data_IF_054709828601
#
_entry.id   IF_054709828601
#
_cell.length_a   1.000
_cell.length_b   1.000
_cell.length_c   1.000
_cell.angle_alpha   90.00
_cell.angle_beta   90.00
_cell.angle_gamma   90.00
#
_symmetry.space_group_name_H-M   'P 1'
#
loop_
_entity.id
_entity.type
_entity.pdbx_description
1 polymer ?
#
# COMPACT_ATOMS: atom_id res chain seq x y z
N UNK A 1 -12.24 -4.41 28.77
CA UNK A 1 -12.02 -4.61 27.53
C UNK A 1 -10.72 -4.56 27.23
N UNK A 2 -9.69 -4.68 26.55
CA UNK A 2 -8.53 -3.75 26.69
C UNK A 2 -8.58 -2.97 26.18
N UNK A 3 -7.83 -2.13 27.93
CA UNK A 3 -7.37 -0.86 28.17
C UNK A 3 -5.75 -0.31 28.29
N UNK A 4 -5.37 0.95 27.60
CA UNK A 4 -3.92 1.38 27.61
C UNK A 4 -3.43 1.44 28.96
N UNK A 5 -2.15 0.72 29.39
CA UNK A 5 -1.44 0.77 30.73
C UNK A 5 -0.90 1.87 30.74
N UNK A 6 0.32 2.10 29.86
CA UNK A 6 0.98 3.74 29.66
C UNK A 6 0.83 4.43 28.54
N UNK A 7 0.23 6.07 29.30
CA UNK A 7 -0.07 6.83 28.52
C UNK A 7 0.82 7.37 27.84
N UNK A 8 2.14 6.69 27.83
CA UNK A 8 3.29 7.30 26.97
C UNK A 8 3.26 6.44 25.98
N UNK A 9 3.06 4.95 25.92
CA UNK A 9 3.10 4.06 25.15
C UNK A 9 1.56 4.60 23.71
N UNK A 10 0.28 4.58 25.04
CA UNK A 10 -0.73 5.57 23.98
C UNK A 10 -0.37 6.27 23.04
N UNK A 11 0.20 7.37 23.71
CA UNK A 11 0.69 8.49 22.81
C UNK A 11 1.64 8.38 21.57
N UNK A 12 2.76 7.36 22.05
CA UNK A 12 3.29 7.01 20.82
C UNK A 12 2.96 6.34 19.95
N UNK A 13 1.64 5.28 19.83
CA UNK A 13 1.15 4.69 19.21
C UNK A 13 0.05 5.63 18.23
N UNK A 14 -0.66 6.40 18.71
CA UNK A 14 -1.40 7.58 17.90
C UNK A 14 -0.58 8.33 16.92
N UNK A 15 0.96 8.92 17.52
CA UNK A 15 1.87 9.61 17.17
C UNK A 15 2.17 8.93 15.62
N UNK A 16 2.87 7.74 16.37
CA UNK A 16 3.29 7.17 14.71
C UNK A 16 2.46 6.38 13.94
N UNK A 17 0.76 6.52 14.16
CA UNK A 17 0.23 5.82 13.07
C UNK A 17 -0.41 7.10 12.29
N UNK A 18 -0.36 8.11 12.88
CA UNK A 18 -0.91 9.33 12.22
C UNK A 18 0.47 9.66 11.39
N UNK A 19 2.08 9.95 11.96
CA UNK A 19 2.87 9.69 10.87
C UNK A 19 3.15 8.75 9.67
N UNK A 20 2.98 7.67 9.32
CA UNK A 20 2.20 6.70 9.23
C UNK A 20 1.35 7.33 7.38
N UNK A 21 0.17 7.59 8.19
CA UNK A 21 -1.15 8.13 7.49
C UNK A 21 -0.35 9.38 6.89
N UNK A 22 0.24 10.25 7.58
CA UNK A 22 0.45 11.44 6.62
C UNK A 22 1.89 11.16 5.32
N UNK A 23 2.52 10.50 5.99
CA UNK A 23 4.22 9.91 4.89
C UNK A 23 3.14 9.02 3.97
N UNK A 24 2.28 8.17 3.68
CA UNK A 24 1.83 7.33 2.77
C UNK A 24 0.97 8.55 1.75
N UNK A 25 0.11 8.81 2.73
CA UNK A 25 -1.08 10.04 1.78
C UNK A 25 -0.26 10.99 1.15
N UNK A 26 0.61 11.56 1.56
CA UNK A 26 1.43 12.74 0.10
C UNK A 26 2.29 11.72 -1.05
N UNK A 27 2.31 10.66 -1.13
CA UNK A 27 3.11 10.10 -2.26
C UNK A 27 1.57 9.69 -2.92
N UNK A 28 0.41 9.79 -2.71
CA UNK A 28 -0.88 9.72 -4.20
C UNK A 28 -1.28 10.91 -5.04
N UNK A 29 -0.54 12.26 -3.50
CA UNK A 29 -0.51 13.37 -4.52
C UNK A 29 -0.24 14.04 -6.16
N UNK A 30 1.68 13.69 -6.06
CA UNK A 30 2.03 14.03 -7.33
C UNK A 30 1.84 13.41 -8.53
N UNK A 31 0.93 11.95 -8.17
CA UNK A 31 0.64 11.78 -9.89
C UNK A 31 -0.89 12.66 -10.24
N UNK A 32 -1.71 12.32 -9.09
CA UNK A 32 -3.11 13.20 -9.45
C UNK A 32 -2.50 14.68 -9.73
N UNK A 33 -1.44 15.25 -8.90
CA UNK A 33 -1.41 16.77 -9.46
C UNK A 33 -0.82 16.66 -11.25
N UNK A 34 -0.11 16.19 -11.48
CA UNK A 34 0.56 15.96 -12.65
C UNK A 34 -0.14 15.43 -14.12
N UNK A 35 -1.28 14.47 -13.57
CA UNK A 35 -2.21 14.41 -14.74
C UNK A 35 -3.04 15.15 -14.61
N UNK A 36 -3.52 16.28 -13.46
CA UNK A 36 -4.17 17.41 -13.77
C UNK A 36 -3.48 18.96 -14.49
N UNK A 37 -2.24 18.57 -14.11
CA UNK A 37 -1.42 19.60 -14.82
C UNK A 37 -0.99 19.08 -16.57
N UNK A 38 -1.21 18.09 -16.82
CA UNK A 38 -0.88 17.87 -17.94
C UNK A 38 -1.99 17.48 -18.96
N UNK A 39 -3.15 17.54 -18.58
CA UNK A 39 -4.36 17.62 -18.69
C UNK A 39 -4.09 15.87 -19.93
N UNK A 40 -3.39 14.80 -19.77
CA UNK A 40 -3.03 13.14 -20.02
C UNK A 40 -2.57 12.42 -19.30
N UNK A 41 -3.11 11.36 -19.26
CA UNK A 41 -2.59 9.97 -18.55
C UNK A 41 -1.54 9.09 -19.53
N UNK A 42 -0.88 10.07 -20.34
CA UNK A 42 0.05 9.31 -21.17
C UNK A 42 1.29 8.90 -20.06
N UNK A 43 1.31 7.34 -20.58
CA UNK A 43 2.59 7.17 -19.64
C UNK A 43 2.11 6.79 -17.90
N UNK A 44 0.66 6.83 -17.57
CA UNK A 44 0.71 5.91 -16.22
C UNK A 44 0.25 4.32 -16.53
N UNK A 45 0.57 3.95 -15.96
CA UNK A 45 -0.23 2.44 -16.07
C UNK A 45 -1.11 2.41 -15.62
N UNK A 46 -2.21 2.13 -16.56
CA UNK A 46 -4.15 1.61 -16.01
C UNK A 46 -3.66 0.39 -15.24
N UNK A 47 -3.29 -0.80 -15.36
CA UNK A 47 -3.30 -1.76 -14.78
C UNK A 47 -3.02 -1.48 -13.46
N UNK A 48 -1.94 -0.87 -12.99
CA UNK A 48 -1.33 -0.51 -11.76
C UNK A 48 -2.56 0.43 -11.13
N UNK A 49 -3.06 1.43 -11.67
CA UNK A 49 -4.28 2.24 -11.28
C UNK A 49 -5.21 1.70 -10.44
N UNK A 50 -5.59 -0.19 -11.71
CA UNK A 50 -7.40 -0.98 -11.13
C UNK A 50 -6.52 -1.25 -10.18
N UNK A 51 -5.37 -2.53 -10.40
CA UNK A 51 -5.14 -3.34 -8.98
C UNK A 51 -4.71 -2.45 -7.73
N UNK A 52 -4.42 -1.33 -7.53
CA UNK A 52 -4.59 -0.39 -6.86
C UNK A 52 -5.63 0.00 -5.72
N UNK A 53 -6.72 0.13 -6.44
CA UNK A 53 -8.41 0.04 -5.99
C UNK A 53 -8.66 -1.11 -5.62
N UNK A 54 -8.39 -1.92 -6.31
CA UNK A 54 -8.78 -3.68 -5.62
C UNK A 54 -7.90 -3.72 -4.21
N UNK A 55 -6.77 -3.58 -3.89
CA UNK A 55 -5.90 -3.49 -3.05
C UNK A 55 -6.88 -2.55 -2.06
N UNK A 56 -6.61 -1.31 -2.08
CA UNK A 56 -7.18 -0.08 -1.71
C UNK A 56 -8.75 -0.56 -0.67
N UNK A 57 -9.57 -0.89 -1.57
CA UNK A 57 -11.01 -0.91 -1.03
C UNK A 57 -10.91 -2.45 -0.25
N UNK A 58 -10.20 -2.92 -0.32
CA UNK A 58 -10.12 -4.46 0.26
C UNK A 58 -9.26 -3.87 1.57
N UNK A 59 -8.33 -3.40 1.64
CA UNK A 59 -7.75 -2.99 3.24
C UNK A 59 -9.17 -2.19 3.44
N UNK A 60 -9.68 -0.95 2.91
CA UNK A 60 -10.63 -0.50 3.71
C UNK A 60 -11.88 -1.24 4.21
N UNK A 61 -12.27 -2.05 3.47
CA UNK A 61 -13.24 -2.84 3.78
C UNK A 61 -13.07 -3.42 5.31
N UNK A 62 -11.74 -4.13 5.36
CA UNK A 62 -11.08 -4.95 6.66
C UNK A 62 -11.05 -3.84 8.14
N UNK A 63 -10.34 -2.88 7.78
CA UNK A 63 -10.15 -1.39 8.90
C UNK A 63 -11.71 -1.23 9.12
N UNK A 64 -12.10 -0.26 8.16
CA UNK A 64 -13.62 -0.30 8.38
C UNK A 64 -14.79 -0.99 9.20
N UNK A 65 -15.10 -2.46 8.71
CA UNK A 65 -15.96 -3.05 9.02
C UNK A 65 -15.31 -3.80 10.82
N UNK A 66 -13.96 -4.43 11.22
CA UNK A 66 -12.85 -4.29 12.50
C UNK A 66 -13.04 -3.17 13.32
N UNK A 67 -12.93 -1.80 12.71
CA UNK A 67 -12.82 -0.59 13.20
C UNK A 67 -14.42 -0.54 14.08
N UNK A 68 -15.49 -0.46 13.19
CA UNK A 68 -16.74 -0.37 13.77
C UNK A 68 -17.80 -1.08 13.84
N UNK A 69 -17.38 -2.08 13.44
CA UNK A 69 -18.39 -3.59 13.68
C UNK A 69 -18.69 -4.03 14.77
N UNK A 70 -19.16 -3.97 16.27
CA UNK A 70 -19.22 -4.58 17.35
C UNK A 70 -19.36 -6.23 17.15
N UNK A 71 -20.36 -6.41 16.52
CA UNK A 71 -20.29 -7.59 16.03
C UNK A 71 -19.01 -8.57 15.80
N UNK A 72 -18.23 -7.95 14.96
CA UNK A 72 -16.74 -8.57 14.23
C UNK A 72 -15.73 -8.40 15.64
N UNK A 73 -15.75 -7.32 16.15
CA UNK A 73 -15.27 -7.31 17.15
C UNK A 73 -15.32 -8.34 18.19
N UNK A 74 -16.63 -8.94 18.88
CA UNK A 74 -16.92 -9.81 19.33
C UNK A 74 -16.59 -10.59 18.94
N UNK A 75 -16.44 -11.61 17.77
CA UNK A 75 -15.91 -12.40 17.15
C UNK A 75 -14.26 -12.67 17.69
N UNK A 76 -13.90 -11.42 16.92
CA UNK A 76 -12.07 -10.78 17.30
C UNK A 76 -11.68 -11.42 18.43
N UNK A 77 -12.66 -10.44 19.86
CA UNK A 77 -11.95 -11.45 21.30
C UNK A 77 -12.21 -12.37 21.60
N UNK A 78 -13.83 -13.18 21.08
CA UNK A 78 -14.26 -14.77 21.22
C UNK A 78 -12.98 -15.63 20.64
N UNK A 79 -12.24 -15.08 19.67
CA UNK A 79 -10.98 -15.79 19.01
C UNK A 79 -9.78 -15.97 19.81
N UNK A 80 -9.33 -14.17 20.08
CA UNK A 80 -7.88 -14.22 20.63
C UNK A 80 -7.84 -13.92 22.02
N UNK A 81 -9.04 -13.27 22.93
CA UNK A 81 -9.22 -13.02 24.12
C UNK A 81 -9.96 -11.62 24.19
N UNK A 82 -10.51 -12.02 25.64
CA UNK A 82 -12.11 -10.42 26.04
C UNK A 82 -10.84 -9.86 26.26
N UNK A 83 -9.72 -9.50 26.72
CA UNK A 83 -9.00 -8.78 27.08
C UNK A 83 -7.91 -8.17 25.91
N UNK A 84 -8.32 -8.15 24.86
CA UNK A 84 -7.11 -7.74 23.75
C UNK A 84 -8.22 -6.85 22.87
N UNK A 85 -6.97 -5.74 22.61
CA UNK A 85 -7.55 -4.61 22.39
C UNK A 85 -7.57 -4.70 20.39
N UNK A 86 -8.49 -4.19 19.65
CA UNK A 86 -8.80 -4.39 18.21
C UNK A 86 -7.38 -3.23 17.84
N UNK A 87 -7.05 -4.66 16.81
CA UNK A 87 -5.52 -3.88 16.49
C UNK A 87 -5.69 -3.32 15.00
N UNK A 88 -6.72 -2.24 15.11
CA UNK A 88 -7.01 -1.07 14.00
C UNK A 88 -7.47 -0.09 14.47
N UNK A 89 -6.85 0.97 14.45
CA UNK A 89 -6.92 2.58 14.44
C UNK A 89 -7.62 3.17 13.71
N UNK A 90 -7.79 4.65 13.95
CA UNK A 90 -8.37 5.55 13.38
C UNK A 90 -7.57 6.03 12.67
N UNK A 91 -6.22 5.84 12.46
CA UNK A 91 -5.61 6.58 11.05
C UNK A 91 -5.60 5.04 10.26
N UNK A 92 -5.38 3.96 10.55
CA UNK A 92 -6.05 2.61 9.98
C UNK A 92 -6.57 3.19 8.89
N UNK A 93 -7.90 3.17 9.40
CA UNK A 93 -9.58 3.74 8.43
C UNK A 93 -9.42 5.09 7.78
N UNK A 94 -8.84 6.19 8.60
CA UNK A 94 -8.52 7.44 7.73
C UNK A 94 -7.40 7.18 6.13
N UNK A 95 -6.37 6.25 6.60
CA UNK A 95 -5.72 5.91 5.32
C UNK A 95 -5.90 5.36 4.21
N UNK A 96 -6.53 4.35 4.60
CA UNK A 96 -7.39 3.23 3.99
C UNK A 96 -8.51 3.84 3.17
N UNK A 97 -9.16 4.80 3.77
CA UNK A 97 -10.50 6.03 2.78
C UNK A 97 -9.79 6.21 2.28
N UNK A 98 -8.81 7.34 2.33
CA UNK A 98 -7.69 8.25 1.85
C UNK A 98 -7.20 7.85 0.19
N UNK A 99 -6.91 6.78 0.49
CA UNK A 99 -6.12 5.98 -0.42
C UNK A 99 -7.30 5.32 -1.56
N UNK A 100 -8.62 4.86 -1.39
CA UNK A 100 -9.44 4.54 -2.35
C UNK A 100 -9.72 5.90 -2.52
N UNK A 101 -10.46 6.80 -2.05
CA UNK A 101 -10.82 8.19 -2.95
C UNK A 101 -9.80 8.72 -3.94
N UNK A 102 -8.30 8.59 -3.44
CA UNK A 102 -7.35 9.13 -4.56
C UNK A 102 -6.71 8.45 -5.30
N UNK A 103 -7.22 6.78 -5.41
CA UNK A 103 -7.12 6.15 -6.25
C UNK A 103 -8.57 5.77 -7.33
N UNK A 104 -9.19 5.90 -6.73
CA UNK A 104 -10.46 6.46 -7.43
C UNK A 104 -10.80 7.93 -8.22
N UNK A 105 -10.12 8.88 -7.77
CA UNK A 105 -9.54 10.04 -8.64
C UNK A 105 -9.14 10.10 -9.57
N UNK A 106 -7.78 9.13 -9.62
CA UNK A 106 -6.89 8.64 -10.43
C UNK A 106 -7.62 7.70 -11.67
N UNK A 107 -8.69 6.94 -11.28
CA UNK A 107 -8.96 5.87 -12.15
C UNK A 107 -9.95 6.93 -12.96
N UNK A 108 -10.84 7.82 -12.78
CA UNK A 108 -11.74 8.93 -13.36
C UNK A 108 -10.45 9.97 -14.21
N UNK A 109 -9.56 10.15 -13.35
CA UNK A 109 -8.97 10.89 -14.62
C UNK A 109 -8.37 9.93 -15.46
N UNK A 110 -7.89 9.24 -15.52
CA UNK A 110 -7.78 7.94 -16.76
C UNK A 110 -8.99 7.79 -17.96
N UNK A 111 -10.42 8.20 -17.23
CA UNK A 111 -11.67 7.74 -18.57
C UNK A 111 -11.72 9.29 -18.33
N UNK A 112 -11.28 10.39 -18.42
CA UNK A 112 -11.75 11.85 -19.09
C UNK A 112 -10.31 12.22 -19.57
N UNK A 113 -9.29 12.31 -19.19
CA UNK A 113 -8.35 13.05 -19.79
C UNK A 113 -7.41 11.89 -21.03
N UNK A 114 -6.52 12.49 -21.71
CA UNK A 114 -5.82 12.16 -23.07
C UNK A 114 -5.18 10.61 -22.43
N UNK A 115 -5.79 9.68 -22.96
CA UNK A 115 -4.68 8.43 -22.82
C UNK A 115 -4.13 7.81 -24.09
N UNK A 116 -4.13 8.30 -25.19
CA UNK A 116 -3.74 7.75 -26.21
C UNK A 116 -4.15 6.38 -26.81
N UNK A 117 -3.26 5.18 -27.33
CA UNK A 117 -4.11 4.00 -27.71
C UNK A 117 -3.59 3.37 -26.74
N UNK A 118 -3.01 3.47 -25.21
CA UNK A 118 -2.99 2.91 -23.83
C UNK A 118 -4.69 2.57 -23.23
N UNK A 119 -4.86 1.21 -22.91
CA UNK A 119 -5.76 0.76 -22.32
C UNK A 119 -5.76 -0.31 -21.05
N UNK A 120 -6.59 -0.53 -20.62
CA UNK A 120 -6.25 -1.75 -19.66
C UNK A 120 -6.23 -3.20 -20.06
N UNK A 121 -5.42 -3.66 -19.38
CA UNK A 121 -4.91 -5.04 -20.08
C UNK A 121 -5.96 -6.24 -19.45
N UNK A 122 -6.20 -6.90 -21.03
CA UNK A 122 -7.31 -8.18 -20.36
C UNK A 122 -6.47 -9.02 -19.38
N UNK A 123 -6.12 -9.08 -19.05
CA UNK A 123 -5.26 -10.05 -17.46
C UNK A 123 -5.47 -9.22 -16.31
N UNK A 124 -5.31 -7.79 -16.26
CA UNK A 124 -5.57 -7.28 -15.55
C UNK A 124 -6.85 -6.78 -14.88
N UNK A 125 -7.61 -6.92 -16.19
CA UNK A 125 -9.34 -7.06 -16.23
C UNK A 125 -9.79 -8.53 -15.35
N UNK A 126 -9.31 -9.20 -16.30
CA UNK A 126 -9.77 -10.79 -15.51
C UNK A 126 -9.28 -10.77 -14.22
N UNK A 127 -7.45 -10.47 -13.64
CA UNK A 127 -7.53 -10.60 -12.35
C UNK A 127 -8.32 -10.17 -11.27
N UNK A 128 -8.51 -8.81 -11.76
CA UNK A 128 -9.46 -7.79 -10.69
C UNK A 128 -11.60 -8.46 -10.52
N UNK A 129 -11.79 -9.10 -11.87
CA UNK A 129 -13.03 -9.80 -12.12
C UNK A 129 -13.20 -11.12 -11.55
N UNK A 130 -12.07 -12.03 -11.28
CA UNK A 130 -11.36 -13.26 -10.61
C UNK A 130 -12.21 -12.85 -8.80
N UNK A 131 -11.13 -11.59 -8.80
CA UNK A 131 -10.96 -11.31 -6.82
C UNK A 131 -12.21 -11.22 -6.81
N UNK A 132 -12.49 -10.29 -7.13
CA UNK A 132 -13.78 -9.52 -6.73
C UNK A 132 -15.24 -10.44 -6.57
N UNK A 133 -15.57 -11.33 -8.05
CA UNK A 133 -16.24 -12.89 -7.81
C UNK A 133 -15.89 -13.52 -6.61
N UNK A 134 -14.42 -13.69 -6.37
CA UNK A 134 -14.24 -14.94 -5.44
C UNK A 134 -15.05 -13.89 -4.19
N UNK A 135 -14.47 -12.91 -3.83
CA UNK A 135 -15.29 -11.82 -2.58
C UNK A 135 -16.47 -11.90 -2.25
N UNK A 136 -17.18 -11.83 -3.29
CA UNK A 136 -18.68 -11.72 -3.38
C UNK A 136 -19.03 -13.38 -3.51
N UNK A 137 -18.54 -14.78 -4.01
CA UNK A 137 -18.88 -15.70 -2.99
C UNK A 137 -18.66 -15.87 -1.21
N UNK A 138 -17.66 -15.13 -1.20
CA UNK A 138 -17.01 -15.40 0.14
C UNK A 138 -17.88 -14.30 1.44
N UNK A 139 -18.60 -13.19 1.00
CA UNK A 139 -19.66 -12.67 1.18
C UNK A 139 -20.83 -13.85 1.64
N UNK A 140 -21.72 -14.38 0.59
CA UNK A 140 -22.57 -15.33 0.40
C UNK A 140 -22.18 -16.18 2.07
N UNK A 141 -21.03 -16.49 1.54
CA UNK A 141 -20.73 -17.62 2.25
C UNK A 141 -20.89 -17.39 4.41
N UNK A 142 -19.97 -16.27 4.32
CA UNK A 142 -19.61 -15.41 5.84
C UNK A 142 -20.55 -14.78 5.99
N UNK A 143 -22.29 -14.37 5.30
CA UNK A 143 -23.26 -14.20 5.75
C UNK A 143 -24.36 -15.52 6.26
N UNK A 144 -23.97 -16.15 5.22
CA UNK A 144 -24.65 -17.82 6.09
C UNK A 144 -24.28 -18.49 6.69
N UNK A 145 -23.18 -18.59 7.46
CA UNK A 145 -22.27 -18.66 8.47
C UNK A 145 -22.18 -17.63 9.61
N UNK A 146 -22.63 -16.81 9.35
CA UNK A 146 -22.21 -15.44 10.49
C UNK A 146 -20.86 -15.50 10.79
N UNK A 147 -19.75 -15.61 10.11
CA UNK A 147 -18.79 -15.96 10.21
C UNK A 147 -17.87 -14.42 9.52
N UNK A 148 -18.27 -13.38 10.33
CA UNK A 148 -17.80 -12.16 10.01
C UNK A 148 -16.50 -11.78 9.74
N UNK A 149 -15.40 -12.01 11.02
CA UNK A 149 -14.09 -12.14 10.70
C UNK A 149 -13.15 -12.75 10.44
N UNK A 150 -14.32 -13.68 10.01
CA UNK A 150 -13.54 -14.66 8.67
C UNK A 150 -13.43 -13.97 7.37
N UNK A 151 -14.58 -13.36 7.21
CA UNK A 151 -15.15 -12.72 5.58
C UNK A 151 -14.03 -11.67 5.73
N UNK A 152 -13.77 -10.49 6.52
CA UNK A 152 -12.70 -9.45 6.69
C UNK A 152 -11.38 -9.78 6.24
N UNK A 153 -11.01 -10.96 6.73
CA UNK A 153 -9.76 -11.47 6.75
C UNK A 153 -9.41 -12.14 5.75
N UNK A 154 -10.14 -12.19 4.86
CA UNK A 154 -10.26 -13.15 3.24
C UNK A 154 -9.99 -11.11 2.38
N UNK A 155 -10.72 -10.25 2.66
CA UNK A 155 -10.62 -8.79 2.51
C UNK A 155 -8.80 -8.43 2.88
N UNK A 156 -8.48 -8.57 4.10
CA UNK A 156 -7.05 -8.92 4.41
C UNK A 156 -5.89 -9.52 3.74
N UNK A 157 -6.32 -10.42 3.23
CA UNK A 157 -5.31 -11.64 2.49
C UNK A 157 -5.43 -10.51 1.22
N UNK A 158 -6.90 -10.65 0.47
CA UNK A 158 -6.69 -9.26 -1.07
C UNK A 158 -5.47 -8.80 -1.05
N UNK A 159 -5.78 -7.66 -0.24
CA UNK A 159 -4.38 -6.41 0.20
C UNK A 159 -3.17 -6.88 -0.05
N UNK A 160 -2.91 -7.74 0.81
CA UNK A 160 -1.54 -8.63 1.01
C UNK A 160 -0.95 -8.79 -0.09
N UNK A 161 -1.66 -10.13 -0.82
CA UNK A 161 -1.67 -10.64 -2.43
C UNK A 161 -1.11 -9.56 -3.19
N UNK A 162 -2.23 -8.54 -3.46
CA UNK A 162 -1.98 -7.46 -4.22
C UNK A 162 -0.85 -6.81 -4.27
N UNK A 163 -0.21 -6.39 -2.68
CA UNK A 163 1.04 -5.80 -2.92
C UNK A 163 2.14 -6.63 -2.89
N UNK A 164 2.22 -7.83 -2.72
CA UNK A 164 3.01 -8.52 -3.29
C UNK A 164 3.28 -8.60 -4.86
N UNK A 165 2.06 -8.96 -5.39
CA UNK A 165 2.33 -8.93 -7.10
C UNK A 165 2.64 -7.32 -7.32
N UNK A 166 2.72 -6.56 -7.05
CA UNK A 166 3.11 -5.26 -7.25
C UNK A 166 4.89 -4.86 -7.46
N UNK A 167 5.41 -5.02 -6.36
CA UNK A 167 6.70 -5.06 -5.90
C UNK A 167 7.65 -5.90 -6.69
N UNK A 168 7.07 -7.12 -6.05
CA UNK A 168 7.85 -7.99 -7.28
C UNK A 168 8.38 -7.86 -8.74
N UNK A 169 7.40 -7.47 -9.85
CA UNK A 169 7.67 -7.17 -11.25
C UNK A 169 8.57 -5.72 -11.46
N UNK A 170 8.63 -5.04 -10.42
CA UNK A 170 8.89 -3.94 -10.10
C UNK A 170 10.68 -3.79 -10.36
N UNK A 171 10.82 -4.35 -8.83
CA UNK A 171 11.92 -5.12 -8.51
C UNK A 171 12.99 -5.65 -9.54
N UNK A 172 12.20 -6.79 -10.19
CA UNK A 172 12.54 -7.88 -11.68
C UNK A 172 13.06 -6.77 -12.73
N UNK A 173 12.16 -5.91 -12.79
CA UNK A 173 12.24 -5.34 -13.67
C UNK A 173 13.61 -3.75 -13.55
N UNK A 174 13.92 -3.41 -12.44
CA UNK A 174 15.40 -2.49 -12.10
C UNK A 174 16.33 -3.17 -12.32
N UNK A 175 16.10 -4.33 -12.15
CA UNK A 175 17.44 -5.41 -12.21
C UNK A 175 17.72 -6.06 -13.11
N UNK A 176 16.62 -5.90 -14.60
CA UNK A 176 16.94 -6.45 -15.51
C UNK A 176 16.86 -5.23 -16.53
N UNK A 177 16.91 -3.89 -16.68
CA UNK A 177 17.16 -2.63 -16.63
C UNK A 177 18.26 -2.19 -16.57
N UNK A 178 18.96 -2.73 -15.35
CA UNK A 178 19.97 -1.74 -14.83
C UNK A 178 19.93 -0.64 -14.75
N UNK A 179 18.50 0.12 -14.55
CA UNK A 179 18.09 1.10 -13.98
C UNK A 179 17.16 1.54 -13.29
N UNK A 180 17.35 2.97 -12.68
CA UNK A 180 15.81 3.00 -11.74
C UNK A 180 15.08 4.10 -12.31
N UNK A 181 15.58 4.69 -13.72
CA UNK A 181 14.98 5.63 -14.27
C UNK A 181 13.17 5.78 -14.38
N UNK A 182 12.53 6.75 -14.24
CA UNK A 182 10.82 6.36 -14.18
C UNK A 182 10.56 6.34 -12.80
N UNK A 183 11.16 6.39 -11.81
CA UNK A 183 10.68 5.57 -10.46
C UNK A 183 11.10 6.84 -9.63
N UNK A 184 10.09 7.24 -8.99
CA UNK A 184 10.20 8.50 -7.90
C UNK A 184 10.71 7.93 -6.53
N UNK A 185 11.65 7.98 -5.81
CA UNK A 185 12.80 7.47 -5.27
C UNK A 185 12.49 8.32 -3.59
N UNK A 186 11.77 9.63 -3.73
CA UNK A 186 11.05 10.45 -3.18
C UNK A 186 9.91 9.90 -2.47
N UNK A 187 8.85 8.99 -3.38
CA UNK A 187 7.66 8.16 -3.01
C UNK A 187 8.43 7.06 -1.90
N UNK A 188 9.47 6.27 -2.20
CA UNK A 188 9.87 4.99 -1.71
C UNK A 188 10.55 5.06 -0.03
N UNK A 189 10.76 6.56 0.07
CA UNK A 189 11.49 7.24 0.99
C UNK A 189 10.16 7.35 1.76
N UNK A 190 9.20 7.69 1.55
CA UNK A 190 8.24 8.15 2.15
C UNK A 190 7.20 6.82 2.33
N UNK A 191 7.07 5.85 1.66
CA UNK A 191 6.41 4.62 1.74
C UNK A 191 7.73 3.86 2.96
N UNK A 192 8.66 3.77 3.11
CA UNK A 192 9.80 3.09 4.04
C UNK A 192 9.18 3.83 5.13
N UNK A 193 9.19 5.41 5.31
CA UNK A 193 8.91 5.98 6.49
C UNK A 193 7.69 5.72 7.24
N UNK A 194 6.43 5.28 6.24
CA UNK A 194 4.85 4.42 6.43
C UNK A 194 5.41 3.42 7.10
N UNK A 195 5.43 2.32 6.25
CA UNK A 195 5.81 1.28 6.62
C UNK A 195 6.55 0.83 7.76
N UNK A 196 8.01 1.50 8.30
CA UNK A 196 8.60 1.81 9.62
C UNK A 196 7.76 2.17 10.58
N UNK A 197 7.05 3.44 10.55
CA UNK A 197 6.15 3.92 11.60
C UNK A 197 4.72 3.12 11.68
N UNK A 198 4.26 2.62 10.71
CA UNK A 198 2.78 1.38 11.25
C UNK A 198 3.64 0.52 11.90
N UNK A 199 4.72 -0.42 11.43
CA UNK A 199 5.28 -1.41 12.10
C UNK A 199 5.56 -1.49 13.62
N UNK A 200 5.92 0.17 13.35
CA UNK A 200 6.30 0.67 15.42
C UNK A 200 5.04 0.54 16.12
N UNK A 201 3.85 1.56 15.12
CA UNK A 201 2.78 1.58 16.35
C UNK A 201 2.36 0.22 16.29
N UNK A 202 2.43 -0.91 15.78
CA UNK A 202 1.70 -1.95 16.21
C UNK A 202 2.89 -2.47 17.41
N UNK A 203 3.52 -2.32 17.87
CA UNK A 203 5.09 -2.51 18.25
C UNK A 203 4.22 -2.11 19.79
N UNK A 204 4.11 -0.50 19.65
CA UNK A 204 3.86 0.10 20.93
C UNK A 204 2.46 -0.95 21.90
N UNK A 205 1.33 -0.81 20.85
CA UNK A 205 0.06 -1.82 20.93
C UNK A 205 0.33 -3.11 21.72
N UNK A 206 1.63 -3.86 21.09
CA UNK A 206 2.38 -4.86 21.94
C UNK A 206 2.78 -5.16 23.03
N UNK A 207 3.70 -4.10 23.12
CA UNK A 207 4.34 -3.53 24.04
C UNK A 207 3.49 -3.23 25.70
N UNK A 208 2.55 -2.82 25.56
CA UNK A 208 1.67 -2.31 26.52
C UNK A 208 0.76 -3.29 26.79
N UNK A 209 0.33 -4.40 25.74
CA UNK A 209 -0.70 -5.75 26.18
C UNK A 209 0.23 -6.63 27.03
N UNK A 210 1.31 -6.64 26.97
CA UNK A 210 2.32 -7.39 26.78
C UNK A 210 2.14 -9.16 25.93
N UNK A 211 1.25 -8.89 24.56
CA UNK A 211 0.80 -9.50 24.01
C UNK A 211 1.09 -9.27 22.23
N UNK A 212 1.62 -10.22 21.99
CA UNK A 212 1.35 -10.60 20.17
C UNK A 212 0.33 -10.30 19.61
N UNK A 213 -1.12 -10.78 20.15
CA UNK A 213 -1.91 -10.78 19.28
C UNK A 213 -2.39 -9.90 18.43
N UNK A 214 -1.65 -8.56 18.24
CA UNK A 214 -1.72 -7.32 17.56
C UNK A 214 -1.57 -7.81 16.28
N UNK A 215 -0.09 -8.24 16.68
CA UNK A 215 0.52 -8.85 15.22
C UNK A 215 -0.34 -9.77 14.44
N UNK A 216 -0.72 -10.83 14.99
CA UNK A 216 -1.38 -12.14 14.27
C UNK A 216 -2.78 -11.97 13.41
N UNK A 217 -2.96 -11.19 14.85
CA UNK A 217 -4.98 -10.66 14.92
C UNK A 217 -4.50 -9.98 13.85
N UNK A 218 -4.11 -8.87 13.36
CA UNK A 218 -4.19 -8.07 11.91
C UNK A 218 -2.54 -8.07 11.14
N UNK A 219 -2.54 -9.85 10.48
CA UNK A 219 -1.66 -9.99 9.70
C UNK A 219 -1.28 -9.35 8.28
N UNK A 220 -2.37 -9.17 8.47
CA UNK A 220 -2.01 -7.95 6.67
C UNK A 220 -1.69 -6.95 6.98
N UNK A 221 -1.97 -6.22 7.92
CA UNK A 221 -1.29 -4.78 8.62
C UNK A 221 0.32 -5.31 8.93
N UNK A 222 0.86 -6.15 9.29
CA UNK A 222 1.96 -6.75 9.54
C UNK A 222 2.56 -7.35 8.37
N UNK A 223 1.76 -8.03 7.63
CA UNK A 223 2.77 -8.12 6.49
C UNK A 223 2.97 -6.80 5.46
N UNK A 224 1.84 -6.12 4.92
CA UNK A 224 1.59 -4.97 4.28
C UNK A 224 2.96 -4.11 4.54
N UNK A 225 3.60 -4.11 6.36
CA UNK A 225 4.47 -3.17 6.63
C UNK A 225 6.23 -4.05 6.48
N UNK A 226 6.11 -5.33 6.77
CA UNK A 226 6.98 -5.86 6.17
C UNK A 226 7.44 -6.15 5.02
N UNK A 227 6.43 -6.44 4.18
CA UNK A 227 6.70 -6.70 2.29
C UNK A 227 7.17 -5.31 2.24
N UNK A 228 6.70 -4.15 2.46
CA UNK A 228 6.68 -3.02 2.30
C UNK A 228 8.38 -2.21 2.30
N UNK A 229 8.68 -2.46 3.61
CA UNK A 229 10.33 -2.44 4.33
C UNK A 229 10.92 -2.67 3.34
N UNK A 230 10.74 -4.39 3.34
CA UNK A 230 11.97 -5.09 2.84
C UNK A 230 11.97 -4.81 0.82
N UNK A 231 10.59 -4.52 0.22
CA UNK A 231 10.71 -3.83 -1.20
C UNK A 231 11.85 -2.42 -1.27
N UNK A 232 11.05 -1.60 -0.26
CA UNK A 232 11.68 -0.38 0.00
C UNK A 232 13.29 -0.08 -0.08
N UNK A 233 13.94 -1.08 0.75
CA UNK A 233 15.15 -1.62 1.56
C UNK A 233 15.71 -1.97 -0.02
N UNK A 234 15.24 -2.65 -0.88
CA UNK A 234 15.84 -3.00 -2.45
C UNK A 234 15.65 -2.33 -3.08
N UNK A 235 14.88 -1.24 -3.30
CA UNK A 235 14.78 -0.54 -4.34
C UNK A 235 15.91 0.63 -3.84
N UNK A 236 16.20 1.33 -2.33
CA UNK A 236 17.02 1.84 -2.19
C UNK A 236 18.61 1.66 -2.45
N UNK A 237 18.65 0.20 -2.65
CA UNK A 237 20.14 -0.60 -2.88
C UNK A 237 19.92 -0.71 -4.49
N UNK A 238 18.56 -1.09 -5.25
CA UNK A 238 18.96 -0.76 -6.66
C UNK A 238 19.04 0.91 -7.04
N UNK A 239 18.66 1.86 -6.47
CA UNK A 239 18.97 3.42 -6.90
C UNK A 239 20.36 3.65 -7.13
N UNK A 240 21.03 3.83 -5.36
CA UNK A 240 21.67 4.59 -4.52
C UNK A 240 22.91 3.91 -5.07
N UNK A 241 23.24 2.53 -4.88
CA UNK A 241 24.40 1.40 -4.89
C UNK A 241 24.67 0.84 -6.25
N UNK A 242 23.70 0.16 -6.75
CA UNK A 242 24.31 -0.41 -7.98
C UNK A 242 23.77 0.41 -9.43
N UNK A 243 22.76 0.86 -9.09
CA UNK A 243 22.35 1.65 -10.42
C UNK A 243 22.88 3.33 -10.39
N UNK A 244 23.37 4.33 -10.01
CA UNK A 244 23.40 5.23 -9.63
C UNK A 244 23.62 5.93 -10.84
N UNK A 245 22.93 7.23 -10.79
CA UNK A 245 22.86 7.91 -11.94
C UNK A 245 24.39 8.77 -12.47
N UNK A 246 25.15 8.73 -11.22
CA UNK A 246 26.89 9.18 -12.10
C UNK A 246 27.43 8.29 -13.22
N UNK A 247 27.12 6.62 -12.77
CA UNK A 247 27.84 5.27 -13.69
C UNK A 247 27.28 5.48 -15.42
N UNK A 248 26.19 6.58 -15.67
CA UNK A 248 25.84 7.17 -17.14
C UNK A 248 26.22 7.68 -17.21
N UNK A 249 26.91 8.86 -16.62
CA UNK A 249 27.31 10.03 -17.47
C UNK A 249 29.17 9.71 -17.30
N UNK A 250 29.63 8.86 -16.98
CA UNK A 250 31.09 8.19 -17.66
C UNK A 250 31.27 7.53 -18.58
N UNK A 251 29.84 6.64 -19.02
CA UNK A 251 29.89 5.85 -20.25
C UNK A 251 29.07 7.13 -21.72
N UNK A 252 29.16 8.06 -21.58
CA UNK A 252 28.81 8.82 -22.88
C UNK A 252 30.16 9.47 -23.26
N UNK A 253 30.49 8.94 -24.63
CA UNK A 253 31.94 10.25 -25.10
C UNK A 253 31.82 11.10 -25.00
N UNK A 254 31.92 12.18 -23.85
CA UNK A 254 32.43 13.62 -24.44
C UNK A 254 32.33 13.90 -26.07
N UNK A 255 31.29 14.29 -26.81
CA UNK A 255 31.39 14.42 -27.89
C UNK A 255 31.92 15.41 -28.23
N UNK A 256 33.13 15.58 -28.85
CA UNK A 256 33.76 16.66 -28.85
C UNK A 256 33.40 18.11 -29.61
N UNK A 257 33.44 18.96 -29.63
CA UNK A 257 32.92 19.90 -30.40
C UNK A 257 33.38 19.75 -31.98
N UNK A 258 32.95 19.46 -32.62
CA UNK A 258 33.25 19.51 -34.12
C UNK A 258 33.65 20.65 -34.20
N UNK A 259 35.38 20.82 -34.67
CA UNK A 259 36.12 21.29 -35.36
C UNK A 259 35.87 21.65 -36.69
N UNK A 260 34.80 22.71 -37.29
CA UNK A 260 35.03 23.69 -38.46
C UNK A 260 35.51 24.17 -38.15
N UNK A 261 36.59 23.84 -39.27
CA UNK A 261 37.73 25.06 -40.11
C UNK A 261 37.88 24.43 -41.12
N UNK A 262 37.60 25.26 -42.33
CA UNK A 262 38.32 24.87 -43.69
C UNK A 262 38.38 23.87 -44.41
#
# INVERSE_FOLDING_TARGET
MGEWHSLQLKVLYEVLGWVAFVAWSISFYPQVILNFRRKSVVGLNFDFVLLNLTKHSSYLIYNAVLFFSTAVQAQYRHKYGSNEMIPVAANDVAFSSHAVLLTAFTLFQIFIYERKNQRFSKIAIGIVCIIWFSAAVCVFVGIHRHSWLWLINVFNTIQVTMTVIKYVPQAVMNFRLKSTDGFSIGNILLDLLGGVTNYGQMAMQSIDQKSWVNFYGNIGKTLLSLVSIFFDIIFIIQHYVLYPASKKKEKLPIQAPSSETS
#
